data_IF_577979745009
#
_entry.id   IF_577979745009
#
_cell.length_a   1.000
_cell.length_b   1.000
_cell.length_c   1.000
_cell.angle_alpha   90.00
_cell.angle_beta   90.00
_cell.angle_gamma   90.00
#
_symmetry.space_group_name_H-M   'P 1'
#
loop_
_entity.id
_entity.type
_entity.pdbx_description
1 polymer ?
#
# COMPACT_ATOMS: atom_id res chain seq x y z
N UNK A 1 12.98 -36.20 -57.05
CA UNK A 1 14.30 -36.82 -56.57
C UNK A 1 15.41 -36.00 -56.54
N UNK A 2 16.18 -34.73 -57.79
CA UNK A 2 17.20 -34.69 -57.43
C UNK A 2 17.17 -33.38 -56.94
N UNK A 3 16.08 -32.29 -56.83
CA UNK A 3 16.25 -31.22 -56.68
C UNK A 3 15.81 -30.94 -55.24
N UNK A 4 15.49 -32.02 -54.56
CA UNK A 4 15.66 -32.11 -52.73
C UNK A 4 16.92 -32.17 -52.20
N UNK A 5 17.75 -32.71 -52.83
CA UNK A 5 19.35 -33.70 -52.98
C UNK A 5 20.17 -32.25 -53.04
N UNK A 6 19.90 -31.53 -53.88
CA UNK A 6 20.53 -30.11 -54.37
C UNK A 6 20.39 -29.25 -53.25
N UNK A 7 18.82 -29.13 -52.36
CA UNK A 7 18.78 -27.86 -51.63
C UNK A 7 19.21 -28.55 -50.43
N UNK A 8 19.44 -29.84 -50.45
CA UNK A 8 19.78 -30.36 -48.84
C UNK A 8 21.87 -29.74 -48.98
N UNK A 9 22.07 -30.15 -49.56
CA UNK A 9 23.41 -29.99 -50.04
C UNK A 9 23.99 -28.30 -49.56
N UNK A 10 23.02 -27.82 -50.37
CA UNK A 10 23.13 -25.90 -50.31
C UNK A 10 22.84 -25.49 -49.05
N UNK A 11 22.09 -26.38 -47.89
CA UNK A 11 21.54 -26.24 -46.77
C UNK A 11 23.00 -26.48 -45.82
N UNK A 12 23.53 -27.51 -46.46
CA UNK A 12 24.65 -27.82 -45.31
C UNK A 12 25.95 -27.39 -45.74
N UNK A 13 26.15 -26.91 -46.63
CA UNK A 13 27.42 -25.88 -46.92
C UNK A 13 27.00 -24.23 -46.30
N UNK A 14 25.58 -24.19 -45.97
CA UNK A 14 25.79 -22.96 -45.34
C UNK A 14 25.23 -23.06 -43.59
N UNK A 15 25.50 -23.92 -43.29
CA UNK A 15 24.97 -24.61 -41.52
C UNK A 15 25.14 -23.42 -40.87
N UNK A 16 26.12 -22.67 -41.02
CA UNK A 16 26.36 -21.94 -39.87
C UNK A 16 25.14 -20.55 -39.89
N UNK A 17 25.07 -20.28 -41.14
CA UNK A 17 23.98 -19.05 -41.48
C UNK A 17 22.50 -19.78 -40.88
N UNK A 18 22.47 -21.19 -41.25
CA UNK A 18 21.09 -21.89 -41.12
C UNK A 18 20.95 -22.04 -39.28
N UNK A 19 21.76 -22.04 -38.62
CA UNK A 19 22.19 -22.07 -37.14
C UNK A 19 22.06 -20.82 -36.32
N UNK A 20 22.46 -19.50 -37.16
CA UNK A 20 22.13 -18.41 -36.74
C UNK A 20 20.84 -17.87 -37.19
N UNK A 21 19.74 -18.49 -37.73
CA UNK A 21 18.75 -18.40 -38.05
C UNK A 21 17.78 -19.04 -36.95
N UNK A 22 17.88 -20.28 -36.70
CA UNK A 22 17.38 -20.94 -35.83
C UNK A 22 17.56 -20.23 -34.15
N UNK A 23 19.06 -19.91 -34.10
CA UNK A 23 18.86 -19.60 -32.92
C UNK A 23 18.13 -17.79 -32.44
N UNK A 24 17.94 -17.25 -33.64
CA UNK A 24 17.62 -16.02 -33.06
C UNK A 24 16.31 -16.13 -33.12
N UNK A 25 15.52 -17.17 -34.25
CA UNK A 25 13.99 -17.44 -33.98
C UNK A 25 13.46 -18.30 -32.47
N UNK A 26 14.88 -18.91 -31.83
CA UNK A 26 14.77 -19.80 -30.59
C UNK A 26 14.53 -18.49 -29.74
N UNK A 27 15.60 -17.70 -29.59
CA UNK A 27 15.41 -16.55 -29.38
C UNK A 27 14.44 -15.92 -28.67
N UNK A 28 13.99 -15.39 -30.31
CA UNK A 28 12.15 -14.24 -30.17
C UNK A 28 11.07 -15.33 -29.29
N UNK A 29 11.49 -16.50 -29.62
CA UNK A 29 10.29 -17.56 -29.85
C UNK A 29 10.02 -17.79 -27.76
N UNK A 30 11.60 -17.43 -27.28
CA UNK A 30 11.46 -18.01 -25.96
C UNK A 30 11.13 -16.31 -25.28
N UNK A 31 11.97 -15.58 -25.83
CA UNK A 31 11.10 -14.14 -25.12
C UNK A 31 10.20 -13.57 -25.16
N UNK A 32 9.43 -14.23 -26.26
CA UNK A 32 7.69 -14.31 -25.86
C UNK A 32 7.61 -14.70 -25.21
N UNK A 33 7.36 -16.20 -24.89
CA UNK A 33 7.23 -16.55 -23.89
C UNK A 33 7.20 -16.97 -22.36
N UNK A 34 8.80 -15.93 -22.26
CA UNK A 34 8.92 -14.79 -20.77
C UNK A 34 8.25 -13.80 -20.66
N UNK A 35 7.72 -13.19 -21.51
CA UNK A 35 7.09 -12.42 -21.14
C UNK A 35 5.58 -12.07 -20.98
N UNK A 36 5.36 -13.40 -21.91
CA UNK A 36 3.58 -13.86 -21.52
C UNK A 36 3.52 -14.53 -20.02
N UNK A 37 4.47 -15.12 -19.69
CA UNK A 37 4.27 -15.82 -18.33
C UNK A 37 4.52 -14.63 -16.93
N UNK A 38 5.83 -13.56 -17.39
CA UNK A 38 5.69 -12.69 -16.42
C UNK A 38 4.30 -11.75 -16.35
N UNK A 39 3.81 -11.51 -17.61
CA UNK A 39 2.13 -10.97 -17.48
C UNK A 39 1.23 -12.02 -16.77
N UNK A 40 0.92 -12.54 -17.30
CA UNK A 40 0.23 -14.36 -16.01
C UNK A 40 0.67 -14.24 -14.63
N UNK A 41 2.01 -14.36 -14.48
CA UNK A 41 2.00 -14.52 -13.24
C UNK A 41 1.97 -12.76 -12.69
N UNK A 42 2.10 -11.58 -12.65
CA UNK A 42 1.57 -10.20 -12.35
C UNK A 42 -0.12 -10.39 -12.49
N UNK A 43 -0.55 -10.39 -12.94
CA UNK A 43 -2.08 -10.77 -13.25
C UNK A 43 -2.20 -11.50 -12.06
N UNK A 44 -2.18 -12.75 -11.20
CA UNK A 44 -2.18 -13.41 -10.46
C UNK A 44 -1.76 -13.16 -9.05
N UNK A 45 -0.72 -12.44 -9.00
CA UNK A 45 -0.31 -12.17 -8.21
C UNK A 45 -0.84 -10.92 -7.43
N UNK A 46 -1.30 -9.60 -8.48
CA UNK A 46 -2.46 -8.79 -8.35
C UNK A 46 -3.69 -9.13 -7.82
N UNK A 47 -4.52 -9.73 -8.54
CA UNK A 47 -5.89 -10.34 -8.33
C UNK A 47 -5.81 -11.16 -6.86
N UNK A 48 -4.71 -11.90 -6.35
CA UNK A 48 -4.03 -12.36 -5.38
C UNK A 48 -4.39 -11.27 -4.45
N UNK A 49 -3.96 -10.09 -4.05
CA UNK A 49 -3.64 -9.07 -2.93
C UNK A 49 -4.51 -8.48 -2.96
N UNK A 50 -5.76 -8.37 -4.03
CA UNK A 50 -6.58 -7.09 -4.17
C UNK A 50 -8.62 -8.22 -4.03
N UNK A 51 -7.56 -9.34 -3.40
CA UNK A 51 -9.06 -10.32 -3.18
C UNK A 51 -10.22 -10.12 -2.54
N UNK A 52 -11.31 -9.99 -3.21
CA UNK A 52 -12.81 -9.33 -2.50
C UNK A 52 -12.88 -8.19 -3.06
N UNK A 53 -11.93 -7.49 -3.16
CA UNK A 53 -12.62 -5.95 -3.72
C UNK A 53 -12.87 -5.47 -4.82
N UNK A 54 -13.62 -5.33 -5.20
CA UNK A 54 -14.22 -4.87 -6.48
C UNK A 54 -14.01 -3.62 -7.20
N UNK A 55 -14.13 -2.27 -6.42
CA UNK A 55 -13.73 -0.97 -6.97
C UNK A 55 -12.72 -0.59 -5.84
N UNK A 56 -11.72 0.49 -6.05
CA UNK A 56 -11.07 1.13 -4.97
C UNK A 56 -11.17 3.11 -5.39
N UNK A 57 -11.78 3.70 -4.41
CA UNK A 57 -12.00 5.05 -4.85
C UNK A 57 -10.63 6.06 -4.28
N UNK A 58 -10.59 6.61 -5.18
CA UNK A 58 -9.00 7.70 -4.86
C UNK A 58 -9.50 9.04 -4.76
N UNK A 59 -9.16 10.10 -4.23
CA UNK A 59 -9.20 11.49 -5.13
C UNK A 59 -8.40 11.37 -6.20
N UNK A 60 -8.41 12.27 -7.44
CA UNK A 60 -8.14 12.62 -8.30
C UNK A 60 -6.65 12.42 -8.26
N UNK A 61 -5.97 11.38 -9.33
CA UNK A 61 -4.44 11.25 -9.56
C UNK A 61 -4.41 10.48 -10.86
N UNK A 62 -3.41 10.12 -11.15
CA UNK A 62 -2.68 8.44 -12.23
C UNK A 62 -3.38 7.46 -11.54
N UNK A 63 -4.03 7.32 -12.59
CA UNK A 63 -4.37 5.81 -11.76
C UNK A 63 -3.05 4.64 -11.52
N UNK A 64 -2.08 4.79 -12.03
CA UNK A 64 -1.12 4.07 -11.56
C UNK A 64 -0.74 4.06 -10.25
N UNK A 65 -0.38 5.41 -9.95
CA UNK A 65 -0.29 6.28 -8.55
C UNK A 65 -1.35 5.63 -7.77
N UNK A 66 -2.33 5.51 -8.05
CA UNK A 66 -3.80 5.30 -7.20
C UNK A 66 -3.19 3.49 -7.27
N UNK A 67 -3.10 2.91 -8.05
CA UNK A 67 -3.06 1.50 -8.01
C UNK A 67 -1.32 1.53 -7.10
N UNK A 68 -0.28 1.92 -6.83
CA UNK A 68 0.85 1.94 -6.47
C UNK A 68 0.44 2.48 -4.73
N UNK A 69 -0.25 2.94 -4.29
CA UNK A 69 -0.47 3.64 -3.43
C UNK A 69 -1.96 2.81 -2.11
N UNK A 70 -2.94 2.40 -3.27
CA UNK A 70 -3.95 1.80 -2.33
C UNK A 70 -3.64 0.34 -2.55
N UNK A 71 -2.93 -0.29 -3.01
CA UNK A 71 -2.91 -1.66 -3.08
C UNK A 71 -1.43 -2.35 -2.87
N UNK A 72 -0.50 -1.33 -3.31
CA UNK A 72 1.10 -1.67 -2.70
C UNK A 72 1.60 -1.02 -1.61
N UNK A 73 0.69 -0.01 -1.49
CA UNK A 73 1.18 0.78 -0.06
C UNK A 73 2.87 1.32 -1.10
N UNK A 74 2.98 1.63 -1.85
CA UNK A 74 4.16 2.52 -2.28
C UNK A 74 3.74 4.21 -2.64
N UNK A 75 4.82 5.11 -2.56
CA UNK A 75 4.41 6.53 -2.73
C UNK A 75 3.36 7.29 -1.44
N UNK A 76 3.46 8.17 -1.52
CA UNK A 76 2.25 9.38 -1.14
C UNK A 76 1.81 8.99 -1.95
N UNK A 77 -0.17 9.13 -1.15
CA UNK A 77 -1.10 9.58 -1.71
C UNK A 77 -1.12 11.11 -2.17
N UNK A 78 -1.38 11.28 -3.22
CA UNK A 78 -1.68 13.12 -3.61
C UNK A 78 -2.59 14.18 -2.88
N UNK A 79 -4.03 13.50 -2.79
CA UNK A 79 -4.53 14.15 -2.31
C UNK A 79 -6.04 13.01 -1.24
N UNK A 80 -6.63 13.34 0.14
CA UNK A 80 -7.23 12.54 0.48
C UNK A 80 -8.35 13.08 0.29
N UNK A 81 -9.53 11.88 0.54
CA UNK A 81 -11.01 11.67 0.02
C UNK A 81 -11.36 13.16 1.47
N UNK A 82 -12.55 13.34 1.54
CA UNK A 82 -12.79 13.98 2.99
C UNK A 82 -13.84 12.63 3.12
N UNK A 83 -14.28 13.09 4.52
CA UNK A 83 -14.55 12.14 5.34
C UNK A 83 -16.26 11.89 4.87
N UNK A 84 -16.40 13.26 4.30
CA UNK A 84 -18.18 12.98 4.43
C UNK A 84 -18.56 12.12 2.94
N UNK A 85 -17.07 12.46 2.18
CA UNK A 85 -17.38 11.51 0.96
C UNK A 85 -17.49 10.10 1.03
N UNK A 86 -16.76 9.78 1.88
CA UNK A 86 -16.76 8.28 2.71
C UNK A 86 -17.81 7.80 3.00
N UNK A 87 -18.34 8.88 3.83
CA UNK A 87 -20.01 8.12 4.37
C UNK A 87 -20.76 8.20 3.10
N UNK A 88 -20.84 8.88 2.14
CA UNK A 88 -21.59 9.09 1.22
C UNK A 88 -21.61 7.27 0.61
N UNK A 89 -20.56 7.40 0.47
CA UNK A 89 -20.20 6.01 -0.08
C UNK A 89 -20.61 4.45 0.71
N UNK A 90 -20.23 5.01 1.38
CA UNK A 90 -20.07 3.69 2.19
C UNK A 90 -21.85 3.57 3.00
N UNK A 91 -22.77 4.92 3.03
CA UNK A 91 -24.48 4.68 3.19
C UNK A 91 -24.87 4.24 1.86
N UNK A 92 -24.24 3.96 0.82
CA UNK A 92 -25.04 3.34 -0.46
C UNK A 92 -25.62 2.62 -0.30
N UNK A 93 -26.99 2.10 -1.14
CA UNK A 93 -27.48 1.48 -0.88
C UNK A 93 -27.17 -0.37 -2.07
N UNK A 94 -26.59 0.45 -2.84
CA UNK A 94 -25.77 -0.61 -3.97
C UNK A 94 -24.26 -0.75 -3.72
N UNK A 95 -23.37 -0.03 -2.19
CA UNK A 95 -22.35 -0.72 -2.09
C UNK A 95 -22.68 -1.49 -0.68
N UNK A 96 -22.33 -3.30 -0.56
CA UNK A 96 -22.05 -3.70 -0.22
C UNK A 96 -21.36 -3.44 1.89
N UNK A 97 -19.98 -2.84 1.41
CA UNK A 97 -19.10 -2.36 2.54
C UNK A 97 -18.13 -1.66 1.61
N UNK A 98 -17.60 -0.77 2.50
CA UNK A 98 -16.60 0.12 2.59
C UNK A 98 -15.68 0.18 3.39
N UNK A 99 -14.29 0.08 2.99
CA UNK A 99 -13.24 0.17 4.35
C UNK A 99 -12.64 1.40 3.83
N UNK A 100 -12.40 2.50 4.74
CA UNK A 100 -11.23 3.84 4.89
C UNK A 100 -9.74 3.54 5.20
N UNK A 101 -8.71 4.13 4.11
CA UNK A 101 -7.75 3.76 4.23
C UNK A 101 -6.96 5.04 4.00
N UNK A 102 -6.06 5.30 5.07
CA UNK A 102 -5.25 6.24 5.34
C UNK A 102 -3.94 6.39 5.43
N UNK A 103 -3.29 7.02 4.86
CA UNK A 103 -1.43 6.72 4.73
C UNK A 103 -0.88 7.95 4.50
N UNK A 104 0.22 8.66 5.11
CA UNK A 104 1.22 9.36 5.42
C UNK A 104 2.05 9.21 6.79
N UNK A 105 1.44 8.31 7.26
CA UNK A 105 2.27 7.83 9.06
C UNK A 105 3.48 6.64 9.08
N UNK A 106 3.77 7.29 9.50
CA UNK A 106 5.42 5.72 10.04
C UNK A 106 5.87 5.66 11.36
N UNK A 107 6.06 4.19 11.45
CA UNK A 107 6.47 4.18 12.55
C UNK A 107 7.63 3.28 13.08
N UNK A 108 9.16 3.52 13.11
CA UNK A 108 10.45 2.82 12.59
C UNK A 108 10.51 2.78 11.50
N UNK A 109 10.18 3.17 10.37
CA UNK A 109 10.52 3.42 8.79
C UNK A 109 9.34 2.29 8.67
N UNK A 110 8.49 1.89 8.68
CA UNK A 110 7.19 0.79 8.73
C UNK A 110 5.55 1.65 8.66
N UNK A 111 5.50 1.52 7.41
CA UNK A 111 4.34 2.16 7.12
C UNK A 111 2.92 1.95 8.44
N UNK A 112 2.59 3.09 8.76
CA UNK A 112 0.87 2.68 9.48
C UNK A 112 -0.53 3.42 8.62
N UNK A 113 -1.08 2.49 8.63
CA UNK A 113 -2.27 2.49 7.56
C UNK A 113 -3.68 2.75 8.65
N UNK A 114 -4.37 4.07 8.66
CA UNK A 114 -5.12 3.96 9.81
C UNK A 114 -6.82 3.64 8.72
N UNK A 115 -7.10 2.65 9.40
CA UNK A 115 -8.35 2.17 9.13
C UNK A 115 -9.51 1.18 10.06
N UNK A 116 -11.03 1.07 9.96
CA UNK A 116 -11.53 0.53 10.74
C UNK A 116 -11.62 -0.62 10.46
N UNK A 117 -12.24 -1.30 11.73
CA UNK A 117 -12.58 -2.91 12.28
C UNK A 117 -13.35 -3.42 10.75
N UNK A 118 -13.45 -2.97 9.90
CA UNK A 118 -14.12 -3.57 8.95
C UNK A 118 -12.79 -3.98 8.15
N UNK A 119 -11.49 -3.78 8.25
CA UNK A 119 -10.67 -4.09 7.52
C UNK A 119 -10.09 -5.36 7.48
N UNK A 120 -10.16 -6.48 8.85
CA UNK A 120 -9.81 -6.96 9.11
C UNK A 120 -11.19 -7.98 9.14
N UNK A 121 -12.34 -7.80 8.87
CA UNK A 121 -13.11 -8.47 8.23
C UNK A 121 -13.39 -8.43 7.09
N UNK A 122 -13.34 -7.53 6.00
CA UNK A 122 -13.97 -7.72 4.87
C UNK A 122 -12.00 -7.59 3.73
N UNK A 123 -11.24 -7.09 4.21
CA UNK A 123 -10.18 -7.25 3.11
C UNK A 123 -9.63 -8.95 3.42
N UNK A 124 -9.06 -9.42 2.06
CA UNK A 124 -8.72 -11.10 2.02
C UNK A 124 -7.29 -10.97 1.41
N UNK A 125 -6.49 -11.68 2.11
CA UNK A 125 -4.94 -11.64 1.84
C UNK A 125 -4.99 -13.51 0.68
N UNK A 126 -3.95 -13.69 0.05
CA UNK A 126 -3.28 -14.59 -0.31
C UNK A 126 -4.68 -15.46 -0.73
N UNK A 127 -5.53 -15.41 -2.05
CA UNK A 127 -6.72 -16.29 -2.52
C UNK A 127 -7.89 -16.46 -1.86
N UNK A 128 -7.94 -15.20 -0.83
CA UNK A 128 -9.69 -15.52 0.11
C UNK A 128 -9.11 -15.76 1.19
N UNK A 129 -8.15 -15.66 2.52
CA UNK A 129 -7.79 -16.08 3.35
C UNK A 129 -8.11 -14.71 4.20
N UNK A 130 -8.96 -15.09 5.69
CA UNK A 130 -8.95 -14.13 6.53
C UNK A 130 -7.98 -13.26 7.20
N UNK A 131 -7.61 -12.39 7.50
CA UNK A 131 -6.64 -11.98 8.67
C UNK A 131 -6.62 -12.79 9.91
N UNK A 132 -5.74 -12.84 10.41
CA UNK A 132 -5.92 -14.18 11.57
C UNK A 132 -4.80 -13.20 12.39
N UNK A 133 -5.12 -13.35 13.57
CA UNK A 133 -4.29 -12.32 14.80
C UNK A 133 -3.62 -13.64 15.84
N UNK A 134 -2.58 -13.74 15.46
CA UNK A 134 -1.50 -14.30 16.42
C UNK A 134 -1.70 -14.03 17.99
N UNK A 135 -1.82 -13.31 18.25
CA UNK A 135 -2.17 -12.49 19.78
C UNK A 135 -2.80 -11.26 20.21
N UNK A 136 -3.60 -11.43 20.56
CA UNK A 136 -4.42 -10.11 20.46
C UNK A 136 -5.28 -10.13 20.23
N UNK A 137 -6.11 -8.73 19.73
CA UNK A 137 -7.60 -9.13 18.88
C UNK A 137 -7.82 -7.36 17.98
N UNK A 138 -8.46 -6.87 16.88
CA UNK A 138 -8.92 -6.09 16.24
C UNK A 138 -9.40 -4.40 17.40
N UNK A 139 -9.16 -3.13 16.76
CA UNK A 139 -9.19 -2.24 17.37
C UNK A 139 -10.62 -2.25 18.48
N UNK A 140 -10.26 -2.08 19.49
CA UNK A 140 -11.04 -1.82 20.96
C UNK A 140 -11.36 -0.35 20.72
N UNK A 141 -10.56 0.25 20.35
CA UNK A 141 -10.45 1.90 21.23
C UNK A 141 -9.77 2.81 19.61
N UNK A 142 -10.30 3.99 19.70
CA UNK A 142 -9.90 5.22 18.59
C UNK A 142 -8.20 4.71 18.47
N UNK A 143 -7.36 4.65 19.44
CA UNK A 143 -5.94 4.56 19.46
C UNK A 143 -5.55 3.19 19.51
N UNK A 144 -6.16 2.38 19.97
CA UNK A 144 -5.67 0.74 19.25
C UNK A 144 -4.98 0.94 17.97
N UNK A 145 -3.51 -0.07 18.29
CA UNK A 145 -2.95 -0.03 16.97
C UNK A 145 -2.18 -1.87 17.05
N UNK A 146 -2.55 -2.50 15.42
CA UNK A 146 -2.37 -4.26 15.79
C UNK A 146 -1.37 -3.82 14.76
N UNK A 147 -0.78 -4.45 15.12
CA UNK A 147 1.06 -4.61 14.19
C UNK A 147 0.76 -5.68 13.44
N UNK A 148 1.71 -6.12 12.34
CA UNK A 148 2.04 -6.92 11.45
C UNK A 148 2.93 -8.17 12.33
N UNK A 149 2.47 -8.83 12.08
CA UNK A 149 3.75 -10.32 12.81
C UNK A 149 5.11 -9.62 12.40
N UNK A 150 5.62 -9.53 11.20
CA UNK A 150 7.06 -9.42 11.02
C UNK A 150 7.58 -8.06 11.87
N UNK A 151 6.61 -7.01 11.78
CA UNK A 151 6.56 -6.00 12.34
C UNK A 151 7.29 -6.02 14.08
N UNK A 152 5.83 -6.58 14.79
CA UNK A 152 6.14 -6.73 16.21
C UNK A 152 7.23 -7.45 16.59
N UNK A 153 7.45 -8.96 15.73
CA UNK A 153 8.89 -9.56 15.71
C UNK A 153 9.84 -8.78 15.50
N UNK A 154 10.79 -7.99 14.71
CA UNK A 154 11.97 -7.29 14.64
C UNK A 154 11.78 -6.23 15.49
N UNK A 155 10.83 -5.44 15.86
CA UNK A 155 11.00 -4.39 17.00
C UNK A 155 10.55 -5.02 18.78
N UNK A 156 10.26 -5.87 18.65
CA UNK A 156 10.07 -6.49 20.00
C UNK A 156 9.06 -6.30 20.91
N UNK A 157 7.83 -6.08 20.25
CA UNK A 157 6.81 -5.45 20.50
C UNK A 157 5.38 -6.32 21.69
N UNK A 158 5.83 -6.25 22.53
CA UNK A 158 4.48 -6.84 23.46
C UNK A 158 3.13 -6.29 23.14
N UNK A 159 1.91 -7.05 23.59
CA UNK A 159 1.08 -6.49 23.68
C UNK A 159 0.95 -5.56 25.20
N UNK A 160 -0.16 -4.05 24.47
CA UNK A 160 -0.41 -3.16 25.70
C UNK A 160 1.18 -2.11 25.85
N UNK A 161 1.71 -2.53 25.10
CA UNK A 161 2.86 -1.04 25.11
C UNK A 161 2.54 -0.03 24.09
N UNK A 162 2.76 1.19 24.17
CA UNK A 162 2.81 2.28 23.95
C UNK A 162 3.40 2.27 22.54
N UNK A 163 3.14 2.84 21.56
CA UNK A 163 4.36 3.24 19.91
C UNK A 163 4.43 4.58 19.34
N UNK A 164 4.67 5.30 19.64
CA UNK A 164 4.68 6.64 18.65
C UNK A 164 4.63 6.55 17.31
N UNK A 165 3.54 7.16 16.78
CA UNK A 165 3.44 7.53 15.51
C UNK A 165 4.03 8.72 14.64
N UNK A 166 4.93 8.48 13.45
CA UNK A 166 5.28 10.00 13.11
C UNK A 166 4.77 10.03 11.74
N UNK A 167 4.54 11.35 11.54
CA UNK A 167 4.40 12.35 10.09
C UNK A 167 5.20 11.59 8.86
N UNK A 168 4.60 11.36 8.03
CA UNK A 168 5.37 11.06 6.87
C UNK A 168 6.47 9.77 7.00
N UNK A 169 7.57 9.52 6.06
CA UNK A 169 8.36 8.46 5.85
C UNK A 169 9.67 8.72 6.25
N UNK A 170 10.05 9.96 7.37
CA UNK A 170 11.24 10.42 7.35
C UNK A 170 12.04 9.34 8.41
N UNK A 171 12.92 8.39 8.31
CA UNK A 171 13.57 7.95 9.41
C UNK A 171 13.84 9.41 10.21
N UNK A 172 14.12 8.77 11.70
CA UNK A 172 14.29 9.54 12.82
C UNK A 172 14.55 10.80 12.92
N UNK A 173 13.29 11.53 13.39
CA UNK A 173 14.07 13.11 14.08
C UNK A 173 12.62 13.86 14.70
N UNK A 174 11.44 13.16 14.65
CA UNK A 174 10.23 14.21 15.44
C UNK A 174 9.40 13.62 15.84
N UNK A 175 9.65 13.10 17.54
CA UNK A 175 8.97 12.31 17.67
C UNK A 175 7.74 12.63 18.55
N UNK A 176 6.90 13.54 17.77
CA UNK A 176 5.29 13.90 18.58
C UNK A 176 4.96 13.17 19.12
N UNK A 177 5.09 13.10 20.53
CA UNK A 177 4.13 12.07 21.25
C UNK A 177 3.08 12.81 21.59
N UNK A 178 1.79 12.61 21.39
CA UNK A 178 0.78 12.55 21.55
C UNK A 178 0.35 12.32 23.35
N UNK A 179 0.93 13.03 24.57
CA UNK A 179 0.44 12.81 25.20
C UNK A 179 -0.88 13.49 25.72
N UNK A 180 -1.80 12.39 26.43
CA UNK A 180 -3.09 12.87 26.69
C UNK A 180 -3.10 14.16 27.82
N UNK A 181 -2.96 14.92 27.45
CA UNK A 181 -2.82 15.74 28.36
C UNK A 181 -4.08 16.19 29.20
N UNK A 182 -4.20 15.65 30.60
CA UNK A 182 -5.51 15.85 30.97
C UNK A 182 -5.93 17.61 31.86
N UNK A 183 -6.54 17.97 31.65
CA UNK A 183 -7.36 18.72 31.98
C UNK A 183 -6.01 19.76 33.08
N UNK A 184 -5.29 20.37 33.18
CA UNK A 184 -5.08 21.51 34.44
C UNK A 184 -5.78 22.82 33.84
N UNK A 185 -6.76 23.20 34.77
CA UNK A 185 -7.07 24.58 34.95
C UNK A 185 -6.76 25.57 34.58
N UNK A 186 -6.95 26.81 34.23
CA UNK A 186 -6.87 27.82 33.63
C UNK A 186 -6.96 28.39 34.76
N UNK A 187 -6.54 28.70 35.91
CA UNK A 187 -7.02 29.89 36.95
C UNK A 187 -6.43 31.40 36.02
N UNK A 188 -7.67 32.01 35.80
CA UNK A 188 -7.85 33.83 35.80
C UNK A 188 -7.08 34.44 36.48
N UNK A 189 -5.66 34.72 36.04
CA UNK A 189 -5.09 36.35 37.17
C UNK A 189 -5.50 37.58 35.86
N UNK A 190 -6.36 38.08 36.45
CA UNK A 190 -6.74 39.73 36.34
C UNK A 190 -5.71 40.15 36.82
N UNK A 191 -4.63 41.20 35.91
CA UNK A 191 -3.94 42.06 36.37
C UNK A 191 -3.91 43.34 35.44
N UNK A 192 -5.09 44.24 36.05
CA UNK A 192 -4.97 45.69 35.59
C UNK A 192 -3.14 46.39 35.39
N UNK A 193 -3.27 46.65 34.82
CA UNK A 193 -2.22 48.03 34.89
C UNK A 193 -2.47 48.97 33.98
N UNK A 194 -2.84 49.93 33.87
CA UNK A 194 -3.09 51.44 33.70
C UNK A 194 -1.70 52.30 33.25
N UNK A 195 -1.73 52.67 32.51
CA UNK A 195 -0.45 53.89 31.97
C UNK A 195 -0.87 54.57 30.61
N UNK A 196 -1.41 55.68 31.01
CA UNK A 196 -1.36 56.69 30.19
C UNK A 196 -0.10 57.37 29.22
N UNK A 197 -0.58 57.81 28.05
CA UNK A 197 -0.44 59.43 27.48
C UNK A 197 1.13 59.59 27.23
N UNK A 198 1.36 59.51 25.84
CA UNK A 198 2.08 61.02 25.63
C UNK A 198 2.36 61.04 24.15
N UNK A 199 1.92 61.72 23.60
CA UNK A 199 1.41 62.81 22.35
C UNK A 199 3.47 62.78 21.76
N UNK A 200 3.23 62.62 20.59
CA UNK A 200 3.73 63.96 19.63
C UNK A 200 3.69 63.12 18.21
#
# INVERSE_FOLDING_TARGET
MIKFTLVFQSLLNRWLSCLLIILTLAFSISLYFTVSRIQESVKASFKSTVSGVDSIVAARGGNLQILLNSVFLIGEPSAPIQWNTYQDIANNNKIKWAVPISLGDSHKGYRVIGTTNNYFKQIKYSSRKNIEFLTGNSFNDVFDVVLGSVVASKLNYNIGEEIAITHGLSDVGEVHTFTSEKNEKHEEDEGHDDHEDHAK
#
